data_IF_284191839235
#
_entry.id   IF_284191839235
#
_cell.length_a   1.000
_cell.length_b   1.000
_cell.length_c   1.000
_cell.angle_alpha   90.00
_cell.angle_beta   90.00
_cell.angle_gamma   90.00
#
_symmetry.space_group_name_H-M   'P 1'
#
loop_
_entity.id
_entity.type
_entity.pdbx_description
1 polymer ?
#
# COMPACT_ATOMS: atom_id res chain seq x y z
N UNK A 1 23.97 23.14 -2.71
CA UNK A 1 24.02 24.14 -2.64
C UNK A 1 22.94 24.67 -1.46
N UNK A 2 22.74 24.11 -0.46
CA UNK A 2 21.48 24.47 0.66
C UNK A 2 22.01 25.22 2.18
N UNK A 3 22.42 26.04 2.06
CA UNK A 3 22.29 26.81 3.15
C UNK A 3 21.60 26.67 4.25
N UNK A 4 22.44 26.46 5.48
CA UNK A 4 22.01 26.51 6.78
C UNK A 4 21.40 27.24 7.17
N UNK A 5 20.03 26.65 7.83
CA UNK A 5 19.08 27.78 8.59
C UNK A 5 18.79 28.10 10.18
N UNK A 6 20.50 27.42 10.72
CA UNK A 6 20.37 27.51 12.13
C UNK A 6 21.35 28.86 12.19
N UNK A 7 20.63 30.06 12.32
CA UNK A 7 21.10 31.33 13.28
C UNK A 7 21.12 30.83 14.52
N UNK A 8 22.22 30.61 15.58
CA UNK A 8 22.30 30.62 16.69
C UNK A 8 21.36 31.27 17.27
N UNK A 9 19.87 31.25 17.83
CA UNK A 9 19.16 31.94 18.44
C UNK A 9 19.48 32.79 19.37
N UNK A 10 19.25 34.37 19.27
CA UNK A 10 19.69 35.22 20.09
C UNK A 10 18.76 34.50 21.30
N UNK A 11 19.24 34.88 23.01
CA UNK A 11 18.12 34.19 23.81
C UNK A 11 16.63 34.46 23.17
N UNK A 12 15.89 33.90 23.74
CA UNK A 12 14.55 34.39 23.77
C UNK A 12 14.97 35.64 24.87
N UNK A 13 14.18 36.82 24.41
CA UNK A 13 14.35 37.93 25.89
C UNK A 13 13.04 37.43 26.78
N UNK A 14 13.72 37.15 27.80
CA UNK A 14 12.57 37.07 28.86
C UNK A 14 12.18 38.28 29.43
N UNK A 15 10.73 37.52 29.46
CA UNK A 15 9.95 39.04 29.45
C UNK A 15 10.26 39.69 30.84
N UNK A 16 10.52 40.54 31.36
CA UNK A 16 11.34 41.03 32.50
C UNK A 16 9.85 41.80 33.41
N UNK A 17 9.65 41.39 34.66
CA UNK A 17 8.16 41.80 35.27
C UNK A 17 7.06 40.61 35.50
N UNK A 18 7.70 39.20 35.09
CA UNK A 18 7.06 38.61 35.93
C UNK A 18 7.99 37.80 37.52
N UNK A 19 7.11 37.69 38.41
CA UNK A 19 7.24 37.58 39.25
C UNK A 19 6.74 36.07 40.11
N UNK A 20 7.52 34.91 40.12
CA UNK A 20 8.79 34.71 40.63
C UNK A 20 9.71 34.78 39.20
N UNK A 21 10.94 35.11 38.81
CA UNK A 21 11.30 34.58 37.57
C UNK A 21 11.73 33.36 37.80
N UNK A 22 11.87 32.36 36.42
CA UNK A 22 11.82 30.92 36.13
C UNK A 22 13.24 30.33 36.64
N UNK A 23 12.80 29.63 37.86
CA UNK A 23 13.93 29.26 38.63
C UNK A 23 14.52 27.74 37.37
N UNK A 24 15.57 27.81 37.48
CA UNK A 24 15.85 25.79 37.53
C UNK A 24 14.96 24.64 37.79
N UNK A 25 14.46 25.06 39.25
CA UNK A 25 13.43 24.17 40.08
C UNK A 25 12.37 24.05 39.22
N UNK A 26 11.66 24.94 38.93
CA UNK A 26 10.98 25.11 38.17
C UNK A 26 10.40 24.73 36.64
N UNK A 27 11.84 25.13 35.76
CA UNK A 27 11.82 24.35 34.31
C UNK A 27 12.16 22.52 34.85
N UNK A 28 12.79 21.80 36.29
CA UNK A 28 13.03 20.22 36.39
C UNK A 28 11.50 20.04 36.68
N UNK A 29 10.67 20.97 37.08
CA UNK A 29 9.25 20.40 37.72
C UNK A 29 8.14 20.14 36.56
N UNK A 30 8.41 21.16 35.59
CA UNK A 30 7.70 21.61 34.06
C UNK A 30 8.30 19.83 33.68
N UNK A 31 9.45 19.69 33.21
CA UNK A 31 9.73 18.19 32.30
C UNK A 31 9.95 17.48 33.00
N UNK A 32 9.79 17.26 34.78
CA UNK A 32 9.01 16.10 34.98
C UNK A 32 7.67 15.66 35.10
N UNK A 33 6.97 17.15 34.90
CA UNK A 33 5.77 16.95 34.60
C UNK A 33 4.66 16.70 33.41
N UNK A 34 6.06 16.66 32.54
CA UNK A 34 5.65 16.50 31.37
C UNK A 34 5.39 15.13 30.63
N UNK A 35 4.46 14.60 29.67
CA UNK A 35 3.76 13.80 29.03
C UNK A 35 4.73 12.80 28.07
N UNK A 36 5.65 13.69 28.17
CA UNK A 36 7.28 13.37 27.33
C UNK A 36 8.55 12.74 27.78
N UNK A 37 9.47 11.72 27.37
CA UNK A 37 9.99 11.04 28.05
C UNK A 37 11.48 11.98 27.47
N UNK A 38 11.77 12.56 28.36
CA UNK A 38 13.05 14.11 28.55
C UNK A 38 13.97 13.40 29.23
N UNK A 39 15.50 13.44 28.18
CA UNK A 39 17.15 12.61 28.74
C UNK A 39 17.15 13.70 28.57
N UNK A 40 18.45 13.63 29.22
CA UNK A 40 19.98 14.75 28.89
C UNK A 40 20.81 14.06 29.03
N UNK A 41 21.96 13.74 28.41
CA UNK A 41 23.40 13.28 27.89
C UNK A 41 24.53 14.65 28.14
N UNK A 42 25.69 14.12 28.88
CA UNK A 42 26.58 14.96 28.83
C UNK A 42 27.57 14.93 27.50
N UNK A 43 28.32 14.87 27.07
CA UNK A 43 29.68 14.88 26.73
C UNK A 43 30.03 13.93 26.11
N UNK A 44 30.32 12.73 27.42
CA UNK A 44 30.68 11.46 27.59
C UNK A 44 29.66 10.01 26.82
N UNK A 45 28.37 10.83 26.74
CA UNK A 45 27.36 10.03 26.13
C UNK A 45 26.65 9.35 27.55
N UNK A 46 26.75 9.92 28.56
CA UNK A 46 26.14 9.21 29.77
C UNK A 46 25.12 10.24 30.28
N UNK A 47 23.82 9.25 30.60
CA UNK A 47 22.51 10.12 31.12
C UNK A 47 22.92 10.80 32.20
N UNK A 48 22.54 12.48 32.52
CA UNK A 48 22.52 12.85 33.62
C UNK A 48 21.07 13.71 34.11
N UNK A 49 20.24 13.22 33.17
CA UNK A 49 19.02 13.41 33.73
C UNK A 49 18.05 12.72 32.66
N UNK A 50 16.79 12.38 33.21
CA UNK A 50 15.95 11.78 32.67
C UNK A 50 14.55 11.76 34.06
N UNK A 51 13.33 12.30 33.17
CA UNK A 51 11.98 12.03 33.77
C UNK A 51 11.79 10.86 34.11
N UNK A 52 10.76 10.78 35.10
CA UNK A 52 9.92 9.19 34.95
C UNK A 52 9.55 8.55 34.03
N UNK A 53 9.16 9.41 32.86
CA UNK A 53 8.60 9.03 31.54
C UNK A 53 9.53 8.52 30.72
N UNK A 54 10.97 9.05 30.40
CA UNK A 54 11.69 8.77 29.63
C UNK A 54 12.06 6.92 30.75
N UNK A 55 12.58 7.68 32.15
CA UNK A 55 12.84 5.66 32.55
C UNK A 55 11.79 5.14 32.27
N UNK A 56 10.55 5.47 32.97
CA UNK A 56 9.46 3.94 32.13
C UNK A 56 9.40 3.33 30.95
N UNK A 57 9.79 4.57 29.76
CA UNK A 57 10.05 4.04 28.03
C UNK A 57 11.26 3.45 28.16
N UNK A 58 12.28 3.64 28.71
CA UNK A 58 13.52 2.99 28.42
C UNK A 58 13.92 1.84 29.30
N UNK A 59 12.92 1.42 30.28
CA UNK A 59 12.99 0.75 31.55
C UNK A 59 14.50 0.42 32.31
N UNK A 60 14.50 1.93 32.63
CA UNK A 60 15.62 2.52 33.36
C UNK A 60 15.45 2.28 34.77
N UNK A 61 15.80 1.85 35.87
CA UNK A 61 15.91 1.85 37.14
C UNK A 61 16.25 3.06 38.04
N UNK A 62 15.24 3.60 38.82
CA UNK A 62 15.50 4.33 39.63
C UNK A 62 16.92 5.21 39.92
N UNK A 63 17.62 6.42 39.85
CA UNK A 63 18.26 6.98 40.49
C UNK A 63 19.78 6.22 39.81
N UNK A 64 19.87 5.21 38.30
CA UNK A 64 21.02 5.21 37.49
C UNK A 64 20.97 6.00 36.84
N UNK A 65 22.50 6.25 36.19
CA UNK A 65 22.46 7.44 34.95
C UNK A 65 23.57 6.31 34.22
N UNK A 66 23.18 5.25 33.14
CA UNK A 66 23.83 4.63 32.29
C UNK A 66 23.89 5.60 31.22
N UNK A 67 25.13 4.90 30.72
CA UNK A 67 25.78 5.21 28.95
C UNK A 67 24.54 5.02 28.33
N UNK A 68 24.31 5.85 27.15
CA UNK A 68 23.22 5.37 26.06
C UNK A 68 23.78 4.35 25.52
N UNK A 69 24.88 3.45 25.29
CA UNK A 69 25.17 2.41 24.89
C UNK A 69 24.64 0.94 25.42
N UNK A 70 24.89 1.46 27.09
CA UNK A 70 24.74 0.21 28.33
C UNK A 70 23.18 0.13 28.39
N UNK A 71 22.29 1.29 28.05
CA UNK A 71 20.71 1.46 27.84
C UNK A 71 20.53 0.44 26.73
N UNK A 72 20.84 0.75 25.52
CA UNK A 72 21.08 -0.01 24.52
C UNK A 72 20.81 -1.68 24.61
N UNK A 73 22.17 -2.18 25.15
CA UNK A 73 22.48 -3.19 25.49
C UNK A 73 21.47 -4.05 26.48
N UNK A 74 21.00 -3.63 27.64
CA UNK A 74 20.24 -3.87 28.35
C UNK A 74 18.91 -3.66 27.78
N UNK A 75 18.08 -2.85 27.17
CA UNK A 75 16.88 -3.09 25.98
C UNK A 75 17.04 -4.62 25.26
N UNK A 76 18.05 -4.45 24.56
CA UNK A 76 18.28 -5.92 24.10
C UNK A 76 18.35 -7.45 24.64
N UNK A 77 18.95 -7.44 25.82
CA UNK A 77 19.12 -8.32 26.16
C UNK A 77 18.07 -8.74 27.28
N UNK A 78 17.34 -7.67 27.53
CA UNK A 78 16.08 -8.01 28.55
C UNK A 78 14.95 -7.79 28.15
N UNK A 79 14.49 -7.76 26.38
CA UNK A 79 13.40 -7.54 25.93
C UNK A 79 12.65 -6.43 26.37
N UNK A 80 13.26 -5.09 26.63
CA UNK A 80 12.61 -4.00 27.50
C UNK A 80 13.26 -2.71 26.28
N UNK A 81 12.46 -1.80 27.17
CA UNK A 81 12.66 -0.74 26.24
C UNK A 81 12.77 -0.64 24.92
N UNK A 82 13.47 -0.22 24.23
CA UNK A 82 13.67 -0.21 22.60
C UNK A 82 13.24 -1.65 22.36
N UNK A 83 12.62 -1.45 20.99
CA UNK A 83 12.57 -3.05 20.19
C UNK A 83 14.07 -3.17 19.65
N UNK A 84 14.90 -3.79 19.24
CA UNK A 84 15.79 -3.75 18.41
C UNK A 84 16.18 -5.57 18.09
N UNK A 85 15.58 -5.22 16.48
CA UNK A 85 15.79 -6.58 15.63
C UNK A 85 16.00 -7.08 14.36
N UNK A 86 17.50 -7.19 15.44
CA UNK A 86 18.40 -7.56 14.77
C UNK A 86 19.24 -9.09 14.88
N UNK A 87 20.06 -9.98 14.21
CA UNK A 87 20.84 -10.76 14.21
C UNK A 87 22.41 -10.53 14.53
N UNK A 88 22.16 -9.46 14.18
CA UNK A 88 23.75 -8.82 15.37
C UNK A 88 23.86 -7.21 15.47
N UNK A 89 23.66 -7.56 16.68
CA UNK A 89 23.17 -6.33 17.75
C UNK A 89 24.78 -5.25 17.54
N UNK A 90 25.99 -5.96 17.84
CA UNK A 90 27.03 -4.87 17.96
C UNK A 90 26.94 -4.46 16.48
N UNK A 91 26.88 -4.81 15.11
CA UNK A 91 26.75 -4.35 14.05
C UNK A 91 26.23 -2.88 13.66
N UNK A 92 24.41 -3.84 14.49
CA UNK A 92 23.56 -2.38 14.48
C UNK A 92 23.92 -1.50 15.48
N UNK A 93 24.54 -1.63 16.72
CA UNK A 93 24.99 -0.56 18.03
C UNK A 93 25.72 0.34 17.31
N UNK A 94 27.22 -0.52 16.49
CA UNK A 94 28.03 0.63 15.84
C UNK A 94 27.65 1.51 15.51
N UNK A 95 26.67 0.82 14.08
CA UNK A 95 25.93 1.92 12.70
C UNK A 95 25.02 2.84 13.64
N UNK A 96 24.13 2.73 14.34
CA UNK A 96 23.57 3.27 15.54
C UNK A 96 24.48 4.49 16.11
N UNK A 97 25.32 4.53 16.80
CA UNK A 97 26.51 5.09 17.47
C UNK A 97 26.71 6.10 16.41
N UNK A 98 26.88 5.68 14.96
CA UNK A 98 28.16 6.27 13.89
C UNK A 98 27.19 7.25 13.48
N UNK A 99 26.18 7.97 14.00
CA UNK A 99 25.20 8.77 13.50
C UNK A 99 24.95 9.52 14.81
N UNK A 100 24.92 9.13 16.47
CA UNK A 100 24.63 9.71 17.24
C UNK A 100 25.26 11.31 17.64
N UNK A 101 24.72 12.31 17.83
CA UNK A 101 25.40 13.58 18.06
C UNK A 101 26.42 14.04 16.49
N UNK A 102 26.01 13.71 15.63
CA UNK A 102 26.65 14.07 14.24
C UNK A 102 25.76 14.87 13.45
N UNK A 103 25.15 15.61 14.33
CA UNK A 103 24.22 16.54 13.68
C UNK A 103 23.01 17.15 14.78
N UNK A 104 23.29 18.90 14.57
CA UNK A 104 22.37 19.41 15.81
C UNK A 104 21.33 18.83 16.58
N UNK A 105 20.51 18.53 15.34
CA UNK A 105 19.14 18.02 15.25
C UNK A 105 19.16 16.77 14.64
N UNK A 106 18.43 15.81 14.99
CA UNK A 106 17.53 14.25 14.41
C UNK A 106 16.60 13.79 15.19
N UNK A 107 15.73 13.66 14.04
CA UNK A 107 14.18 12.74 14.58
C UNK A 107 14.06 11.62 13.72
N UNK A 108 13.67 10.72 14.27
CA UNK A 108 13.47 9.11 13.71
C UNK A 108 11.98 8.60 15.09
N UNK A 109 11.53 7.86 14.23
CA UNK A 109 10.91 6.49 15.04
C UNK A 109 11.60 5.87 15.31
N UNK A 110 10.72 5.03 16.39
CA UNK A 110 11.57 4.14 17.33
C UNK A 110 10.20 2.92 17.86
N UNK A 111 10.21 1.71 17.29
CA UNK A 111 9.71 0.81 17.99
C UNK A 111 9.92 0.22 19.16
N UNK A 112 9.05 0.13 20.09
CA UNK A 112 9.40 -0.56 21.44
C UNK A 112 8.32 -1.39 22.24
N UNK A 113 9.31 -2.16 22.90
CA UNK A 113 8.39 -3.52 23.25
C UNK A 113 7.49 -3.25 23.90
N UNK A 114 6.43 -3.89 24.04
CA UNK A 114 4.96 -4.01 23.93
C UNK A 114 3.86 -3.06 23.05
N UNK A 115 4.79 -2.78 21.75
CA UNK A 115 4.00 -2.08 20.42
C UNK A 115 3.87 -0.78 20.92
N UNK A 116 4.39 0.06 21.13
CA UNK A 116 4.32 1.36 21.21
C UNK A 116 5.20 1.93 20.38
N UNK A 117 4.68 3.25 19.68
CA UNK A 117 5.75 3.87 18.84
C UNK A 117 6.21 5.58 19.43
N UNK A 118 7.52 5.15 19.21
CA UNK A 118 8.23 6.67 19.93
C UNK A 118 8.85 7.21 18.73
N UNK A 119 8.46 8.65 19.18
CA UNK A 119 9.15 9.75 18.04
C UNK A 119 9.83 10.16 18.89
N UNK A 120 11.62 10.01 18.63
CA UNK A 120 12.56 10.26 19.39
C UNK A 120 12.88 11.63 18.40
N UNK A 121 13.34 12.99 19.14
CA UNK A 121 14.13 13.90 18.88
C UNK A 121 15.21 14.29 19.62
N UNK A 122 16.24 14.15 18.94
CA UNK A 122 17.93 14.37 19.61
C UNK A 122 18.62 15.80 19.26
N UNK A 123 18.73 16.50 19.83
CA UNK A 123 19.21 17.94 19.71
C UNK A 123 20.44 18.05 20.69
N UNK A 124 21.23 18.06 19.72
CA UNK A 124 23.21 18.08 20.54
C UNK A 124 23.93 19.72 20.03
N UNK A 125 24.18 19.80 21.21
CA UNK A 125 24.91 21.11 21.56
C UNK A 125 26.62 20.71 20.64
N UNK A 126 27.00 22.15 20.36
CA UNK A 126 28.28 22.47 20.15
C UNK A 126 29.58 21.58 20.79
N UNK A 127 29.20 21.80 22.47
CA UNK A 127 30.17 21.53 23.57
C UNK A 127 29.19 19.80 24.06
N UNK A 128 28.78 18.98 22.77
CA UNK A 128 28.73 17.37 23.15
C UNK A 128 27.42 16.71 23.78
N UNK A 129 26.98 18.18 24.74
CA UNK A 129 25.88 17.48 25.46
C UNK A 129 24.47 17.25 24.52
N UNK A 130 23.95 16.36 24.77
CA UNK A 130 22.26 16.20 24.08
C UNK A 130 21.17 15.85 24.81
N UNK A 131 20.08 16.97 24.23
CA UNK A 131 18.97 16.56 24.80
C UNK A 131 18.15 15.16 24.08
N UNK A 132 17.47 14.83 24.61
CA UNK A 132 16.63 13.68 23.90
C UNK A 132 15.08 13.74 24.15
N UNK A 133 14.36 13.54 23.57
CA UNK A 133 12.98 13.92 23.53
C UNK A 133 11.91 12.68 23.11
N UNK A 134 11.10 11.91 23.54
CA UNK A 134 10.52 10.78 23.79
C UNK A 134 9.33 10.97 23.58
N UNK A 135 8.58 11.07 22.65
CA UNK A 135 7.00 11.61 22.36
C UNK A 135 6.45 10.17 22.27
N UNK A 136 5.20 9.76 23.11
CA UNK A 136 4.41 8.28 22.32
C UNK A 136 3.53 8.64 21.30
N UNK A 137 3.81 8.58 20.45
CA UNK A 137 2.95 8.38 18.73
C UNK A 137 2.12 7.21 18.44
N UNK A 138 1.91 6.26 19.50
CA UNK A 138 1.20 4.91 19.30
C UNK A 138 -0.20 5.22 18.73
N UNK A 139 -0.69 6.06 19.58
CA UNK A 139 -2.36 6.45 18.47
C UNK A 139 -2.09 6.79 17.30
N UNK A 140 -1.33 7.79 17.12
CA UNK A 140 -1.10 8.46 15.62
C UNK A 140 -0.55 7.53 14.51
N UNK A 141 0.28 6.61 15.11
CA UNK A 141 1.22 5.76 14.09
C UNK A 141 -0.64 4.21 13.96
N UNK A 142 -1.30 4.14 14.60
CA UNK A 142 -2.24 3.29 14.74
C UNK A 142 -3.55 3.59 14.02
N UNK A 143 -3.85 4.82 13.71
CA UNK A 143 -4.43 5.97 13.46
C UNK A 143 -4.60 5.94 11.91
N UNK A 144 -3.04 6.07 11.77
CA UNK A 144 -2.63 5.82 10.26
C UNK A 144 -2.74 5.16 9.48
N UNK A 145 -1.94 3.86 10.05
CA UNK A 145 -2.36 2.45 9.46
C UNK A 145 -3.95 2.16 9.31
N UNK A 146 -4.66 2.35 10.48
CA UNK A 146 -6.32 2.17 10.19
C UNK A 146 -6.73 2.47 8.90
N UNK A 147 -6.23 3.88 8.91
CA UNK A 147 -6.78 4.94 7.36
C UNK A 147 -6.43 4.30 6.16
N UNK A 148 -4.77 3.66 6.40
CA UNK A 148 -4.58 3.27 4.89
C UNK A 148 -5.04 2.20 4.16
N UNK A 149 -5.33 0.71 5.43
CA UNK A 149 -5.82 0.01 5.84
C UNK A 149 -7.65 0.01 5.18
N UNK A 150 -8.18 0.89 5.77
CA UNK A 150 -9.63 1.68 5.38
C UNK A 150 -9.78 1.96 3.89
N UNK A 151 -8.83 2.52 3.69
CA UNK A 151 -8.67 3.48 2.28
C UNK A 151 -8.26 2.20 0.89
N UNK A 152 -7.49 1.39 1.58
CA UNK A 152 -7.11 0.47 0.48
C UNK A 152 -8.61 -0.77 0.36
N UNK A 153 -8.82 -1.06 1.56
CA UNK A 153 -9.78 -1.80 1.49
C UNK A 153 -11.48 -1.02 0.35
N UNK A 154 -11.45 -0.12 1.07
CA UNK A 154 -12.35 1.02 0.22
C UNK A 154 -12.13 1.11 -1.54
N UNK A 155 -10.94 1.51 -1.95
CA UNK A 155 -10.44 1.46 -3.26
C UNK A 155 -10.59 -0.01 -3.89
N UNK A 156 -10.30 -1.20 -3.05
CA UNK A 156 -10.61 -2.41 -4.11
C UNK A 156 -11.92 -2.91 -3.88
N UNK A 157 -12.91 -2.24 -2.52
CA UNK A 157 -14.44 -3.03 -3.13
C UNK A 157 -14.83 -1.92 -4.02
N UNK A 158 -14.25 -0.66 -4.50
CA UNK A 158 -14.54 0.23 -5.24
C UNK A 158 -14.17 -0.10 -6.55
N UNK A 159 -13.13 -1.02 -6.75
CA UNK A 159 -12.55 -0.99 -8.09
C UNK A 159 -12.57 -2.53 -8.53
N UNK A 160 -12.93 -3.89 -7.69
CA UNK A 160 -13.15 -4.46 -7.81
C UNK A 160 -14.71 -5.53 -8.04
N UNK A 161 -15.17 -6.60 -9.01
CA UNK A 161 -16.27 -7.35 -8.83
C UNK A 161 -15.95 -8.14 -7.45
N UNK A 162 -17.51 -8.04 -6.53
CA UNK A 162 -16.88 -9.29 -5.58
C UNK A 162 -17.22 -10.88 -5.81
N UNK A 163 -17.34 -11.37 -7.21
CA UNK A 163 -17.95 -12.51 -7.05
C UNK A 163 -16.36 -12.84 -8.10
N UNK A 164 -15.87 -12.56 -8.82
CA UNK A 164 -14.60 -12.76 -9.69
C UNK A 164 -13.12 -12.13 -9.22
N UNK A 165 -13.94 -11.16 -8.40
CA UNK A 165 -11.89 -10.75 -7.97
C UNK A 165 -11.61 -9.94 -9.20
N UNK A 166 -12.05 -9.95 -10.58
CA UNK A 166 -11.38 -9.04 -11.54
C UNK A 166 -11.57 -7.38 -11.33
N UNK A 167 -10.74 -6.79 -12.30
CA UNK A 167 -11.71 -5.35 -12.45
C UNK A 167 -13.49 -5.45 -12.43
N UNK A 168 -14.14 -4.51 -12.03
CA UNK A 168 -15.40 -4.09 -12.34
C UNK A 168 -15.33 -3.19 -13.32
N UNK A 169 -16.93 -2.82 -13.40
CA UNK A 169 -16.92 -1.80 -15.10
C UNK A 169 -16.56 -0.57 -14.24
N UNK A 170 -16.70 0.30 -13.83
CA UNK A 170 -16.06 1.56 -12.60
C UNK A 170 -14.82 1.63 -13.23
N UNK A 171 -13.64 0.40 -12.40
CA UNK A 171 -12.63 -0.16 -13.01
C UNK A 171 -12.07 0.01 -14.53
N UNK A 172 -12.69 -0.42 -14.90
CA UNK A 172 -12.56 -0.48 -16.45
C UNK A 172 -12.54 1.06 -17.03
N UNK A 173 -13.99 1.23 -16.84
CA UNK A 173 -14.45 2.89 -17.61
C UNK A 173 -13.16 4.03 -17.24
N UNK A 174 -12.60 3.85 -15.77
CA UNK A 174 -11.54 4.61 -15.51
C UNK A 174 -10.14 4.93 -16.09
N UNK A 175 -10.06 3.23 -16.31
CA UNK A 175 -8.73 2.74 -17.53
C UNK A 175 -8.98 3.07 -18.38
N UNK A 176 -10.27 3.19 -18.97
CA UNK A 176 -10.19 3.60 -20.83
C UNK A 176 -10.03 5.08 -20.86
N UNK A 177 -10.95 5.92 -19.82
CA UNK A 177 -10.84 7.11 -20.16
C UNK A 177 -9.43 7.78 -19.60
N UNK A 178 -8.27 6.96 -18.89
CA UNK A 178 -6.87 7.43 -18.65
C UNK A 178 -6.06 7.32 -19.88
N UNK A 179 -6.53 5.72 -20.68
CA UNK A 179 -6.08 5.72 -22.04
C UNK A 179 -6.43 6.69 -22.84
N UNK A 180 -7.75 6.52 -23.30
CA UNK A 180 -7.75 8.05 -23.82
C UNK A 180 -7.50 9.05 -24.51
N UNK A 181 -7.18 9.74 -23.25
CA UNK A 181 -6.65 11.21 -22.56
C UNK A 181 -4.70 11.49 -22.84
N UNK A 182 -4.45 10.13 -23.20
CA UNK A 182 -3.15 10.30 -23.61
C UNK A 182 -2.60 10.08 -24.91
N UNK A 183 -4.15 10.68 -25.81
CA UNK A 183 -3.45 10.45 -27.52
C UNK A 183 -3.39 9.17 -27.72
N UNK A 184 -3.38 7.92 -27.07
CA UNK A 184 -3.10 6.81 -27.78
C UNK A 184 -1.79 6.54 -28.48
N UNK A 185 -0.65 6.66 -27.43
CA UNK A 185 1.06 6.56 -27.99
C UNK A 185 1.32 5.40 -28.40
N UNK A 186 0.55 4.26 -27.71
CA UNK A 186 1.06 2.79 -28.25
C UNK A 186 -0.57 2.26 -28.75
N UNK A 187 -0.27 1.02 -29.35
CA UNK A 187 -1.51 -0.01 -29.55
C UNK A 187 -1.38 -0.40 -28.65
N UNK A 188 -3.17 -0.57 -28.36
CA UNK A 188 -3.87 -1.70 -27.39
C UNK A 188 -5.14 -1.82 -28.25
N UNK A 189 -5.63 -3.27 -27.32
CA UNK A 189 -7.20 -3.82 -28.00
C UNK A 189 -7.88 -4.09 -26.98
N UNK A 190 -8.96 -3.58 -26.95
CA UNK A 190 -10.50 -4.27 -26.69
C UNK A 190 -10.80 -5.91 -27.13
N UNK A 191 -11.27 -6.67 -25.89
CA UNK A 191 -11.77 -7.54 -26.00
C UNK A 191 -12.66 -8.06 -25.16
N UNK A 192 -14.22 -7.67 -25.95
CA UNK A 192 -15.43 -7.79 -25.13
C UNK A 192 -15.62 -9.71 -25.49
N UNK A 193 -15.77 -10.25 -24.43
CA UNK A 193 -16.06 -11.45 -24.74
C UNK A 193 -17.79 -11.58 -23.50
N UNK A 194 -18.16 -13.24 -24.15
CA UNK A 194 -19.38 -13.37 -23.00
C UNK A 194 -19.40 -14.62 -23.42
N UNK A 195 -19.79 -15.19 -22.28
CA UNK A 195 -20.21 -16.90 -21.80
C UNK A 195 -21.40 -17.70 -22.62
N UNK A 196 -21.41 -18.16 -23.58
CA UNK A 196 -22.29 -18.67 -24.48
C UNK A 196 -23.27 -19.94 -24.17
N UNK A 197 -24.37 -19.14 -23.58
CA UNK A 197 -25.70 -19.44 -23.59
C UNK A 197 -25.42 -19.98 -21.72
N UNK A 198 -25.16 -18.89 -20.74
CA UNK A 198 -25.04 -18.62 -19.35
C UNK A 198 -26.38 -18.76 -18.73
N UNK A 199 -27.73 -18.12 -19.41
CA UNK A 199 -28.82 -18.10 -18.77
C UNK A 199 -29.40 -19.96 -18.44
N UNK A 200 -29.04 -20.15 -19.76
CA UNK A 200 -29.40 -22.13 -19.80
C UNK A 200 -28.81 -23.07 -18.19
N UNK A 201 -27.13 -21.74 -18.11
CA UNK A 201 -26.84 -22.48 -16.90
C UNK A 201 -27.48 -22.26 -15.55
N UNK A 202 -27.64 -21.11 -15.62
CA UNK A 202 -29.22 -20.69 -14.63
C UNK A 202 -30.01 -21.47 -14.34
N UNK A 203 -30.48 -21.66 -15.37
CA UNK A 203 -32.14 -22.32 -15.49
C UNK A 203 -31.89 -23.95 -15.51
N UNK A 204 -30.39 -24.55 -15.66
CA UNK A 204 -30.50 -26.04 -15.58
C UNK A 204 -29.69 -26.34 -14.31
N UNK A 205 -28.93 -25.86 -14.09
CA UNK A 205 -28.28 -26.22 -12.59
C UNK A 205 -28.25 -25.01 -11.39
N UNK A 206 -28.87 -23.89 -11.32
CA UNK A 206 -29.37 -23.18 -10.25
C UNK A 206 -27.64 -21.80 -10.66
N UNK A 207 -28.25 -20.90 -10.01
CA UNK A 207 -27.52 -20.00 -9.43
C UNK A 207 -25.95 -20.33 -9.17
N UNK A 208 -26.38 -20.93 -8.31
CA UNK A 208 -24.60 -21.53 -7.10
C UNK A 208 -23.95 -21.80 -8.33
N UNK A 209 -24.19 -22.75 -9.56
CA UNK A 209 -23.09 -23.33 -10.68
C UNK A 209 -23.07 -22.10 -11.22
N UNK A 210 -23.50 -21.20 -11.70
CA UNK A 210 -23.47 -20.14 -12.61
C UNK A 210 -22.29 -19.31 -11.74
N UNK A 211 -22.39 -18.89 -10.76
CA UNK A 211 -21.13 -18.37 -10.40
C UNK A 211 -20.18 -19.23 -9.99
N UNK A 212 -20.27 -20.63 -9.71
CA UNK A 212 -18.89 -21.37 -10.16
C UNK A 212 -18.27 -21.02 -11.29
N UNK A 213 -19.25 -21.37 -12.46
CA UNK A 213 -18.67 -20.72 -13.99
C UNK A 213 -17.99 -19.79 -14.27
N UNK A 214 -18.63 -18.32 -13.62
CA UNK A 214 -18.11 -16.95 -13.76
C UNK A 214 -16.77 -17.31 -12.80
N UNK A 215 -16.45 -17.65 -11.78
CA UNK A 215 -15.34 -17.41 -10.91
C UNK A 215 -14.48 -18.25 -11.81
N UNK A 216 -14.92 -19.80 -12.43
CA UNK A 216 -14.12 -19.99 -13.06
C UNK A 216 -13.37 -19.14 -14.84
N UNK A 217 -14.28 -18.95 -15.20
CA UNK A 217 -14.01 -17.90 -16.57
C UNK A 217 -13.16 -17.25 -16.27
N UNK A 218 -13.42 -16.11 -15.10
CA UNK A 218 -12.56 -15.23 -15.08
C UNK A 218 -11.07 -15.56 -14.47
N UNK A 219 -10.80 -17.09 -13.56
CA UNK A 219 -9.15 -17.28 -13.76
C UNK A 219 -9.07 -17.77 -15.10
N UNK A 220 -9.58 -18.32 -15.95
CA UNK A 220 -9.31 -18.06 -16.98
C UNK A 220 -8.72 -17.12 -17.77
N UNK A 221 -9.49 -15.76 -17.93
CA UNK A 221 -9.32 -14.52 -18.34
C UNK A 221 -7.86 -14.15 -17.57
N UNK A 222 -8.02 -13.81 -16.42
CA UNK A 222 -6.88 -13.90 -15.79
C UNK A 222 -5.55 -14.01 -15.99
N UNK A 223 -5.54 -15.02 -16.49
CA UNK A 223 -4.29 -16.14 -16.56
C UNK A 223 -4.17 -15.46 -18.23
N UNK A 224 -4.90 -14.72 -18.62
CA UNK A 224 -4.32 -14.33 -20.45
C UNK A 224 -3.30 -12.76 -20.19
N UNK A 225 -4.24 -12.60 -19.03
CA UNK A 225 -3.48 -10.52 -18.98
C UNK A 225 -2.33 -10.41 -18.24
N UNK A 226 -1.06 -9.29 -19.02
CA UNK A 226 -0.04 -9.34 -17.71
C UNK A 226 -0.58 -8.17 -16.84
N UNK A 227 0.75 -7.95 -15.85
CA UNK A 227 0.53 -6.57 -14.97
C UNK A 227 -0.26 -5.07 -15.60
N UNK A 228 0.48 -5.08 -16.35
CA UNK A 228 0.23 -3.88 -17.40
C UNK A 228 -1.37 -3.66 -18.18
N UNK A 229 -2.17 -4.80 -18.27
CA UNK A 229 -3.36 -5.24 -19.13
C UNK A 229 -4.52 -4.63 -17.94
N UNK A 230 -5.54 -5.08 -18.45
CA UNK A 230 -6.53 -5.18 -17.17
C UNK A 230 -7.86 -6.02 -17.64
N UNK A 231 -7.88 -7.19 -16.90
CA UNK A 231 -9.51 -7.49 -17.35
C UNK A 231 -10.77 -6.98 -15.92
N UNK A 232 -11.70 -6.96 -16.52
CA UNK A 232 -12.68 -6.88 -15.72
C UNK A 232 -14.37 -7.17 -15.65
N UNK A 233 -15.13 -7.60 -15.21
CA UNK A 233 -16.50 -8.44 -15.35
C UNK A 233 -17.06 -6.98 -15.46
N UNK A 234 -17.65 -6.67 -16.75
CA UNK A 234 -18.84 -5.53 -18.08
C UNK A 234 -19.80 -5.80 -17.52
N UNK A 235 -20.02 -6.86 -17.14
CA UNK A 235 -21.81 -7.08 -17.20
C UNK A 235 -21.91 -8.07 -16.48
N UNK A 236 -23.49 -8.88 -17.05
CA UNK A 236 -23.54 -10.07 -15.83
C UNK A 236 -22.83 -11.57 -16.31
N UNK A 237 -22.40 -11.79 -17.43
CA UNK A 237 -21.62 -12.67 -17.92
C UNK A 237 -20.85 -12.36 -19.24
N UNK A 238 -20.74 -10.73 -19.01
CA UNK A 238 -19.57 -10.39 -19.65
C UNK A 238 -18.46 -9.72 -19.36
N UNK A 239 -17.60 -10.06 -19.85
CA UNK A 239 -16.25 -9.49 -19.50
C UNK A 239 -15.25 -8.45 -20.30
N UNK A 240 -14.47 -7.94 -20.18
CA UNK A 240 -13.94 -6.58 -21.11
C UNK A 240 -12.65 -6.96 -20.45
N UNK A 241 -11.64 -6.83 -21.62
CA UNK A 241 -9.78 -7.20 -21.34
C UNK A 241 -9.88 -5.70 -22.08
N UNK A 242 -8.69 -5.14 -21.69
CA UNK A 242 -7.98 -4.13 -22.04
C UNK A 242 -6.14 -4.69 -22.08
N UNK A 243 -6.00 -5.00 -23.42
CA UNK A 243 -4.68 -5.20 -24.24
C UNK A 243 -4.29 -4.04 -24.17
N UNK A 244 -2.93 -3.36 -23.52
CA UNK A 244 -1.83 -2.60 -24.14
C UNK A 244 -0.63 -3.24 -24.34
N UNK A 245 0.47 -2.29 -25.27
CA UNK A 245 1.39 -2.39 -25.85
C UNK A 245 1.41 -3.37 -26.95
N UNK A 246 0.42 -4.03 -27.47
CA UNK A 246 0.32 -5.05 -28.04
C UNK A 246 -0.17 -5.18 -29.40
N UNK A 247 0.77 -5.92 -30.32
CA UNK A 247 0.40 -5.80 -31.76
C UNK A 247 -1.09 -7.04 -32.01
N UNK A 248 -1.50 -6.78 -33.04
CA UNK A 248 -3.06 -7.27 -33.70
C UNK A 248 -2.90 -8.59 -34.00
N UNK A 249 -1.70 -9.47 -34.42
CA UNK A 249 -1.25 -10.74 -34.69
C UNK A 249 -1.47 -11.35 -32.85
N UNK A 250 -0.95 -10.64 -31.88
CA UNK A 250 -0.62 -10.97 -30.51
C UNK A 250 -2.03 -11.27 -29.55
N UNK A 251 -2.84 -10.22 -30.25
CA UNK A 251 -4.31 -10.44 -29.55
C UNK A 251 -5.15 -11.75 -30.40
N UNK A 252 -4.77 -11.22 -31.18
CA UNK A 252 -5.63 -12.81 -31.98
C UNK A 252 -5.22 -14.24 -31.30
N UNK A 253 -3.89 -14.43 -31.15
CA UNK A 253 -3.36 -15.74 -30.16
C UNK A 253 -3.86 -15.64 -29.06
N UNK A 254 -3.69 -15.05 -27.96
CA UNK A 254 -4.57 -14.65 -26.37
C UNK A 254 -5.59 -15.03 -26.90
N UNK A 255 -6.35 -14.53 -27.69
CA UNK A 255 -8.22 -14.75 -28.03
C UNK A 255 -8.14 -16.14 -28.36
N UNK A 256 -7.71 -16.84 -29.14
CA UNK A 256 -7.58 -18.11 -29.57
C UNK A 256 -7.09 -18.94 -28.28
N UNK A 257 -6.13 -18.68 -27.97
CA UNK A 257 -5.78 -19.74 -26.86
C UNK A 257 -6.55 -19.44 -25.56
N UNK A 258 -7.31 -18.49 -25.31
CA UNK A 258 -8.40 -18.30 -24.35
C UNK A 258 -10.17 -19.40 -24.84
N UNK A 259 -9.82 -18.73 -25.40
CA UNK A 259 -11.65 -20.30 -26.41
C UNK A 259 -10.92 -21.52 -26.70
N UNK A 260 -9.66 -21.79 -26.44
CA UNK A 260 -9.56 -23.27 -26.68
C UNK A 260 -9.27 -23.84 -24.99
N UNK A 261 -8.85 -23.14 -23.94
CA UNK A 261 -8.71 -22.94 -22.57
C UNK A 261 -10.49 -23.37 -21.74
N UNK A 262 -10.91 -22.44 -22.55
CA UNK A 262 -12.38 -22.74 -21.88
C UNK A 262 -12.88 -23.59 -22.79
N UNK A 263 -13.21 -24.66 -24.21
CA UNK A 263 -13.70 -25.39 -24.72
C UNK A 263 -13.02 -26.84 -24.23
N UNK A 264 -11.55 -26.79 -23.32
CA UNK A 264 -11.16 -27.89 -22.69
C UNK A 264 -11.36 -28.25 -21.12
N UNK A 265 -11.71 -26.97 -21.04
CA UNK A 265 -12.80 -27.06 -19.42
C UNK A 265 -13.42 -27.31 -18.93
N UNK A 266 -12.97 -27.90 -17.38
CA UNK A 266 -14.44 -28.43 -16.68
C UNK A 266 -14.70 -27.70 -15.32
N UNK A 267 -15.55 -26.71 -15.43
CA UNK A 267 -15.82 -25.55 -14.33
C UNK A 267 -16.21 -26.05 -13.15
N UNK A 268 -17.50 -27.10 -13.38
CA UNK A 268 -18.37 -27.79 -12.63
C UNK A 268 -18.24 -29.02 -12.08
N UNK A 269 -17.73 -28.82 -10.84
CA UNK A 269 -17.18 -30.30 -10.23
C UNK A 269 -18.21 -31.22 -10.36
N UNK A 270 -19.60 -31.16 -9.94
CA UNK A 270 -20.80 -31.57 -9.94
C UNK A 270 -21.36 -31.79 -11.43
N UNK A 271 -20.89 -32.01 -12.63
CA UNK A 271 -21.22 -32.30 -14.00
C UNK A 271 -19.96 -32.45 -14.52
N UNK A 272 -19.40 -32.84 -14.62
CA UNK A 272 -17.49 -33.29 -15.31
C UNK A 272 -17.65 -33.27 -16.43
N UNK A 273 -18.70 -33.58 -17.27
CA UNK A 273 -19.02 -34.08 -18.18
C UNK A 273 -19.73 -32.34 -19.04
N UNK A 274 -20.24 -31.54 -17.87
CA UNK A 274 -20.30 -30.57 -18.74
C UNK A 274 -19.02 -29.49 -19.25
N UNK A 275 -19.54 -29.03 -20.27
CA UNK A 275 -18.53 -27.82 -21.37
C UNK A 275 -19.55 -26.61 -21.93
N UNK A 276 -18.90 -25.88 -21.83
CA UNK A 276 -19.10 -24.31 -22.27
C UNK A 276 -18.14 -23.55 -23.17
N UNK A 277 -18.60 -22.81 -24.31
CA UNK A 277 -17.93 -22.17 -25.02
C UNK A 277 -18.39 -20.85 -24.66
N UNK A 278 -16.98 -19.90 -25.63
CA UNK A 278 -17.75 -18.14 -25.31
C UNK A 278 -17.13 -17.60 -26.32
N UNK A 279 -18.00 -16.79 -26.64
CA UNK A 279 -17.89 -15.94 -28.13
C UNK A 279 -16.97 -14.72 -27.36
N UNK A 280 -16.20 -13.77 -28.12
CA UNK A 280 -15.58 -12.46 -28.00
C UNK A 280 -15.64 -11.62 -29.62
N UNK A 281 -15.61 -10.63 -29.44
CA UNK A 281 -15.20 -8.85 -30.59
C UNK A 281 -14.19 -8.03 -29.80
N UNK A 282 -13.17 -8.02 -30.90
CA UNK A 282 -12.17 -7.73 -30.86
C UNK A 282 -12.61 -6.44 -31.44
N UNK A 283 -11.94 -4.88 -30.81
CA UNK A 283 -12.03 -3.64 -31.84
C UNK A 283 -10.16 -3.20 -31.20
N UNK A 284 -9.70 -2.43 -32.25
CA UNK A 284 -8.28 -1.57 -32.21
C UNK A 284 -8.99 -0.38 -31.73
N UNK A 285 -8.46 0.74 -30.89
CA UNK A 285 -8.69 2.24 -30.96
C UNK A 285 -7.89 2.61 -31.87
N UNK A 286 -8.73 3.72 -32.67
CA UNK A 286 -8.40 4.02 -34.14
C UNK A 286 -7.86 5.91 -33.51
N UNK A 287 -7.06 6.68 -33.86
CA UNK A 287 -6.43 7.54 -33.82
C UNK A 287 -7.48 8.92 -33.67
N UNK A 288 -8.00 9.65 -32.99
CA UNK A 288 -9.18 10.54 -32.63
C UNK A 288 -10.77 10.01 -32.62
N UNK A 289 -10.79 8.75 -32.00
CA UNK A 289 -11.70 7.98 -31.90
C UNK A 289 -12.23 8.21 -30.43
N UNK A 290 -13.40 8.08 -30.03
CA UNK A 290 -13.75 8.40 -28.54
C UNK A 290 -13.90 6.92 -28.19
N UNK A 291 -14.10 6.86 -27.01
CA UNK A 291 -13.94 5.34 -25.92
C UNK A 291 -15.23 4.42 -26.41
N UNK A 292 -16.45 5.03 -26.71
CA UNK A 292 -17.80 4.47 -26.69
C UNK A 292 -17.82 4.13 -28.21
N UNK A 293 -17.15 4.42 -29.18
CA UNK A 293 -16.48 4.47 -30.68
C UNK A 293 -16.37 2.85 -30.89
N UNK A 294 -15.35 2.35 -29.96
CA UNK A 294 -14.10 1.33 -30.02
C UNK A 294 -15.34 0.17 -29.40
N UNK A 295 -15.87 0.71 -28.36
CA UNK A 295 -16.99 -0.27 -27.33
C UNK A 295 -17.89 -0.75 -28.92
N UNK A 296 -18.62 0.28 -29.31
CA UNK A 296 -19.69 -0.24 -30.04
C UNK A 296 -19.13 -0.90 -31.09
N UNK A 297 -17.23 -0.85 -31.81
CA UNK A 297 -16.79 -1.94 -32.20
C UNK A 297 -16.92 -3.14 -32.18
N UNK A 298 -16.39 -2.93 -30.87
CA UNK A 298 -16.29 -4.03 -29.73
C UNK A 298 -17.46 -5.54 -29.64
N UNK A 299 -18.85 -4.68 -29.44
CA UNK A 299 -19.94 -5.27 -29.08
C UNK A 299 -20.37 -5.68 -30.55
N UNK A 300 -20.56 -5.19 -31.91
CA UNK A 300 -21.04 -5.41 -32.78
C UNK A 300 -20.21 -6.34 -33.73
N UNK A 301 -18.91 -6.96 -33.07
CA UNK A 301 -18.08 -7.84 -33.43
C UNK A 301 -18.24 -8.64 -32.95
N UNK A 302 -18.72 -8.83 -31.36
CA UNK A 302 -19.36 -9.75 -30.43
C UNK A 302 -20.46 -10.78 -30.69
N UNK A 303 -21.39 -9.60 -31.26
CA UNK A 303 -23.17 -9.48 -31.88
C UNK A 303 -23.15 -10.74 -33.27
N UNK A 304 -21.37 -10.09 -34.01
CA UNK A 304 -21.24 -10.87 -35.18
C UNK A 304 -21.03 -12.53 -34.98
N UNK A 305 -19.98 -12.75 -33.57
CA UNK A 305 -19.45 -13.79 -33.08
C UNK A 305 -20.39 -15.24 -33.20
N UNK A 306 -21.70 -14.23 -32.24
CA UNK A 306 -22.37 -14.73 -31.82
C UNK A 306 -23.68 -15.38 -32.43
N UNK A 307 -24.02 -14.31 -33.59
CA UNK A 307 -25.09 -14.69 -34.88
C UNK A 307 -24.74 -15.91 -35.79
N UNK A 308 -22.88 -15.67 -36.16
CA UNK A 308 -22.23 -16.49 -36.55
C UNK A 308 -22.19 -17.90 -36.10
N UNK A 309 -23.02 -18.74 -35.12
CA UNK A 309 -22.57 -19.95 -34.53
C UNK A 309 -21.94 -19.56 -33.27
N UNK A 310 -21.63 -18.81 -32.89
CA UNK A 310 -20.44 -19.03 -31.29
C UNK A 310 -19.54 -19.21 -31.29
N UNK A 311 -19.00 -19.82 -30.14
CA UNK A 311 -17.88 -20.24 -29.52
C UNK A 311 -16.50 -19.67 -30.66
N UNK A 312 -16.52 -18.41 -31.02
CA UNK A 312 -15.33 -18.22 -31.89
C UNK A 312 -15.26 -16.41 -31.62
N UNK A 313 -14.34 -15.77 -32.28
CA UNK A 313 -14.27 -14.71 -31.99
C UNK A 313 -14.23 -13.63 -33.35
N UNK A 314 -14.40 -12.20 -33.11
CA UNK A 314 -14.54 -11.61 -34.63
C UNK A 314 -13.80 -10.16 -34.68
N UNK A 315 -13.20 -9.43 -35.44
CA UNK A 315 -12.66 -7.97 -34.98
C UNK A 315 -13.61 -7.17 -35.92
N UNK A 316 -13.40 -6.63 -35.54
CA UNK A 316 -14.41 -5.06 -35.79
C UNK A 316 -13.60 -3.81 -35.91
#
# INVERSE_FOLDING_TARGET
MGGSLYKPAVMPAYRPGTTPPLSLDHLLGLMDAAQQGIGVFDQTDTLVYANDFYRQLLDLEPGTWPAWKDILHANYRDQAGNRISTADFEAWLASASSRRGKQPFRAFEADMHGGRWIHVAETTLGNGWMLCVLTDITELATDERTLRQQRDLALRAALTDPLTGLGNRRHMQDALAALYAQCLPRPAALVLLDIDHFKGVNDNFGHDQGDLLLRHFAGLVQAQVRREDLAARWGGEEFLLLLRDIDPGDVHQIVEHLLAQVRASQPLPRHPDFRYTCSAGVAFPRPGEAVHQTLRRADAALYQAKSSGRDRWVAG
#
